data_IF_806669317186
#
_entry.id   IF_806669317186
#
_cell.length_a   1.000
_cell.length_b   1.000
_cell.length_c   1.000
_cell.angle_alpha   90.00
_cell.angle_beta   90.00
_cell.angle_gamma   90.00
#
_symmetry.space_group_name_H-M   'P 1'
#
loop_
_entity.id
_entity.type
_entity.pdbx_description
1 polymer ?
#
# COMPACT_ATOMS: atom_id res chain seq x y z
N UNK A 1 -21.98 3.83 5.82
CA UNK A 1 -20.19 4.39 5.35
C UNK A 1 -19.42 3.62 5.88
N UNK A 2 -18.33 3.35 5.17
CA UNK A 2 -17.26 2.22 5.10
C UNK A 2 -16.66 3.34 6.74
N UNK A 3 -15.72 2.10 7.50
CA UNK A 3 -15.55 2.81 8.94
C UNK A 3 -14.07 3.68 8.62
N UNK A 4 -14.38 5.20 8.82
CA UNK A 4 -12.56 6.43 8.76
C UNK A 4 -11.67 5.61 9.26
N UNK A 5 -11.86 4.32 10.39
CA UNK A 5 -10.48 3.49 10.57
C UNK A 5 -9.79 2.93 10.01
N UNK A 6 -10.83 2.24 9.01
CA UNK A 6 -10.07 0.95 8.15
C UNK A 6 -9.48 1.58 6.97
N UNK A 7 -9.67 2.19 6.68
CA UNK A 7 -8.81 3.55 5.39
C UNK A 7 -7.87 4.25 6.37
N UNK A 8 -8.11 4.61 7.63
CA UNK A 8 -6.81 5.17 8.02
C UNK A 8 -5.37 4.29 8.22
N UNK A 9 -5.99 2.74 8.56
CA UNK A 9 -5.35 1.73 8.55
C UNK A 9 -4.15 1.53 7.54
N UNK A 10 -4.93 1.07 5.89
CA UNK A 10 -4.43 1.32 5.41
C UNK A 10 -3.09 2.54 4.86
N UNK A 11 -4.01 3.74 4.53
CA UNK A 11 -2.83 5.21 4.39
C UNK A 11 -1.96 4.88 5.13
N UNK A 12 -2.03 4.88 6.40
CA UNK A 12 -1.04 4.39 7.63
C UNK A 12 0.06 3.51 7.18
N UNK A 13 -0.41 1.99 6.51
CA UNK A 13 0.68 1.35 6.26
C UNK A 13 1.10 1.67 4.35
N UNK A 14 0.83 2.53 3.79
CA UNK A 14 1.16 2.78 2.46
C UNK A 14 2.27 3.88 2.66
N UNK A 15 2.23 4.53 4.12
CA UNK A 15 3.16 5.84 4.59
C UNK A 15 4.43 5.44 5.12
N UNK A 16 3.83 4.17 5.69
CA UNK A 16 5.14 2.95 6.82
C UNK A 16 5.90 2.47 5.38
N UNK A 17 5.45 1.97 4.43
CA UNK A 17 5.83 1.26 3.39
C UNK A 17 7.24 2.23 2.42
N UNK A 18 6.35 3.66 1.95
CA UNK A 18 7.00 4.50 1.28
C UNK A 18 8.11 4.65 2.46
N UNK A 19 8.50 5.10 3.16
CA UNK A 19 9.55 5.64 4.27
C UNK A 19 10.26 4.43 4.47
N UNK A 20 9.72 3.30 4.75
CA UNK A 20 10.72 2.04 5.04
C UNK A 20 11.58 2.19 3.50
N UNK A 21 10.53 1.95 2.17
CA UNK A 21 11.88 1.22 1.02
C UNK A 21 13.14 2.58 1.24
N UNK A 22 12.48 4.01 1.60
CA UNK A 22 13.30 4.68 1.00
C UNK A 22 14.35 5.18 2.82
N UNK A 23 14.56 4.23 4.00
CA UNK A 23 15.00 3.93 4.23
C UNK A 23 16.55 2.70 3.97
N UNK A 24 15.56 1.65 3.47
CA UNK A 24 16.08 0.16 2.69
C UNK A 24 17.25 0.78 2.06
N UNK A 25 16.70 1.88 0.90
CA UNK A 25 17.77 2.36 -0.42
C UNK A 25 18.88 2.94 0.49
N UNK A 26 18.74 3.89 1.61
CA UNK A 26 19.75 4.87 2.32
C UNK A 26 20.72 3.39 2.87
N UNK A 27 20.65 2.38 3.25
CA UNK A 27 21.06 0.99 4.55
C UNK A 27 21.32 0.18 3.01
N UNK A 28 21.66 0.14 2.43
CA UNK A 28 21.65 -1.28 1.04
C UNK A 28 21.11 -2.25 1.26
N UNK A 29 19.57 -1.82 1.55
CA UNK A 29 18.72 -3.20 1.34
C UNK A 29 18.67 -3.85 2.13
N UNK A 30 19.40 -3.77 3.95
CA UNK A 30 19.65 -5.12 4.60
C UNK A 30 19.18 -5.79 5.54
N UNK A 31 17.27 -5.31 4.97
CA UNK A 31 16.41 -5.82 6.02
C UNK A 31 15.01 -5.85 5.14
N UNK A 32 15.18 -6.29 3.84
CA UNK A 32 13.95 -6.76 2.68
C UNK A 32 13.00 -7.04 3.39
N UNK A 33 12.88 -7.88 4.36
CA UNK A 33 11.71 -8.43 4.87
C UNK A 33 10.53 -7.58 5.61
N UNK A 34 10.89 -6.64 6.31
CA UNK A 34 10.09 -5.84 6.24
C UNK A 34 9.32 -5.25 5.34
N UNK A 35 9.88 -4.71 3.97
CA UNK A 35 8.91 -4.11 2.76
C UNK A 35 8.37 -5.54 2.53
N UNK A 36 8.14 -6.52 3.03
CA UNK A 36 6.83 -7.74 2.84
C UNK A 36 6.31 -7.75 3.81
N UNK A 37 6.73 -7.58 4.72
CA UNK A 37 5.44 -7.60 5.68
C UNK A 37 4.58 -6.34 5.64
N UNK A 38 5.41 -4.92 5.76
CA UNK A 38 4.43 -3.94 5.37
C UNK A 38 3.60 -4.33 4.31
N UNK A 39 3.77 -4.43 3.07
CA UNK A 39 3.05 -4.54 2.12
C UNK A 39 1.97 -5.87 2.61
N UNK A 40 2.12 -7.16 3.22
CA UNK A 40 0.72 -7.93 3.41
C UNK A 40 -0.01 -7.07 4.37
N UNK A 41 0.72 -6.26 5.85
CA UNK A 41 -0.16 -5.31 6.42
C UNK A 41 -1.23 -4.53 6.03
N UNK A 42 -0.96 -4.05 4.43
CA UNK A 42 -1.65 -3.06 3.97
C UNK A 42 -2.56 -4.04 3.14
N UNK A 43 -2.33 -5.01 2.45
CA UNK A 43 -3.28 -5.90 1.96
C UNK A 43 -4.35 -6.86 2.86
N UNK A 44 -3.84 -7.05 3.92
CA UNK A 44 -5.24 -7.09 4.94
C UNK A 44 -5.80 -6.29 5.50
N UNK A 45 -5.44 -5.07 5.66
CA UNK A 45 -6.30 -3.94 5.80
C UNK A 45 -7.09 -3.49 4.49
N UNK A 46 -7.32 -3.74 3.41
CA UNK A 46 -7.50 -3.76 1.91
C UNK A 46 -8.48 -4.80 1.74
N UNK A 47 -8.54 -6.00 2.00
CA UNK A 47 -9.17 -7.29 2.33
C UNK A 47 -10.27 -7.14 3.36
N UNK A 48 -10.10 -7.03 4.75
CA UNK A 48 -10.95 -6.73 5.75
C UNK A 48 -11.87 -5.48 5.45
N UNK A 49 -11.70 -4.03 4.76
CA UNK A 49 -11.98 -3.58 3.95
C UNK A 49 -12.66 -3.67 3.01
N UNK A 50 -13.24 -4.55 2.16
CA UNK A 50 -13.61 -4.88 1.33
C UNK A 50 -14.85 -6.36 1.58
N UNK A 51 -14.43 -6.96 2.80
CA UNK A 51 -15.40 -8.17 3.30
C UNK A 51 -16.11 -6.92 4.20
N UNK A 52 -15.64 -6.76 5.38
CA UNK A 52 -16.63 -5.54 6.13
C UNK A 52 -17.55 -4.82 5.28
N UNK A 53 -17.37 -4.25 4.17
CA UNK A 53 -17.74 -3.17 3.34
C UNK A 53 -18.98 -3.81 2.12
N UNK A 54 -18.47 -4.98 1.93
CA UNK A 54 -19.47 -5.67 1.56
C UNK A 54 -20.49 -6.44 1.82
N UNK A 55 -20.20 -6.65 3.39
CA UNK A 55 -21.23 -7.46 4.34
C UNK A 55 -22.60 -6.48 4.79
N UNK A 56 -21.54 -4.83 4.97
CA UNK A 56 -22.47 -3.37 5.35
C UNK A 56 -23.23 -3.08 4.32
N UNK A 57 -22.93 -3.42 2.74
CA UNK A 57 -23.64 -2.89 1.70
C UNK A 57 -22.69 -1.48 1.65
N UNK A 58 -21.75 -1.03 2.16
CA UNK A 58 -21.36 0.25 2.23
C UNK A 58 -20.35 0.94 1.38
N UNK A 59 -19.47 -0.02 0.64
CA UNK A 59 -18.86 -0.08 -0.61
C UNK A 59 -19.78 -0.08 -2.11
N UNK A 60 -19.74 0.92 -2.69
CA UNK A 60 -19.89 0.77 -4.10
C UNK A 60 -19.19 -0.02 -5.48
N UNK A 61 -19.42 -0.89 -6.03
CA UNK A 61 -18.67 -1.30 -7.20
C UNK A 61 -17.69 -0.78 -7.16
N UNK A 62 -17.54 0.74 -7.92
CA UNK A 62 -16.39 0.92 -7.86
C UNK A 62 -14.80 0.90 -7.21
N UNK A 63 -15.66 1.47 -5.94
CA UNK A 63 -14.52 1.74 -5.01
C UNK A 63 -14.19 -0.53 -4.40
N UNK A 64 -15.07 -0.99 -4.30
CA UNK A 64 -14.65 -2.32 -4.29
C UNK A 64 -13.51 -2.40 -5.26
N UNK A 65 -13.52 -2.12 -6.31
CA UNK A 65 -13.05 -2.69 -7.47
C UNK A 65 -11.60 -1.82 -7.68
N UNK A 66 -11.79 -0.60 -7.07
CA UNK A 66 -10.32 0.11 -6.72
C UNK A 66 -9.41 -0.21 -5.61
N UNK A 67 -10.01 -0.65 -4.56
CA UNK A 67 -9.47 -1.12 -3.68
C UNK A 67 -8.90 -2.56 -3.98
N UNK A 68 -9.58 -3.56 -4.86
CA UNK A 68 -9.02 -5.10 -5.61
C UNK A 68 -8.02 -4.67 -6.22
N UNK A 69 -8.26 -3.63 -6.98
CA UNK A 69 -6.53 -2.98 -8.17
C UNK A 69 -5.52 -2.98 -7.35
N UNK A 70 -5.41 -2.05 -6.18
CA UNK A 70 -4.67 -1.79 -5.09
C UNK A 70 -3.92 -2.90 -4.57
N UNK A 71 -4.72 -3.71 -3.84
CA UNK A 71 -4.40 -5.46 -3.25
C UNK A 71 -3.45 -5.96 -4.24
N UNK A 72 -3.92 -5.98 -5.49
CA UNK A 72 -3.32 -6.95 -6.12
C UNK A 72 -2.05 -5.82 -7.14
N UNK A 73 -1.98 -5.01 -7.03
CA UNK A 73 -0.70 -4.03 -7.53
C UNK A 73 0.70 -4.31 -6.40
N UNK A 74 0.30 -4.08 -5.01
CA UNK A 74 1.14 -4.42 -4.14
C UNK A 74 1.53 -5.65 -4.29
N UNK A 75 0.56 -6.44 -4.48
CA UNK A 75 0.91 -8.32 -4.52
C UNK A 75 2.52 -8.32 -5.64
N UNK A 76 2.05 -7.96 -6.27
CA UNK A 76 2.96 -7.96 -7.86
C UNK A 76 4.71 -7.48 -7.00
N UNK A 77 4.71 -6.71 -6.16
CA UNK A 77 5.90 -6.79 -5.53
C UNK A 77 6.83 -7.59 -4.73
N UNK A 78 5.73 -8.64 -3.97
CA UNK A 78 5.84 -9.83 -3.43
C UNK A 78 5.54 -11.10 -3.67
N UNK A 79 5.28 -11.04 -4.92
CA UNK A 79 5.24 -11.93 -5.58
C UNK A 79 5.98 -13.29 -5.72
N UNK A 80 5.76 -14.43 -4.81
CA UNK A 80 6.64 -15.30 -4.80
C UNK A 80 7.79 -15.15 -3.69
N UNK A 81 8.03 -13.89 -3.20
CA UNK A 81 8.58 -13.56 -1.96
C UNK A 81 7.83 -14.14 -0.48
N UNK A 82 9.09 -14.89 0.12
CA UNK A 82 8.59 -15.62 1.07
C UNK A 82 8.83 -14.43 2.61
N UNK A 83 8.92 -14.31 3.48
CA UNK A 83 8.82 -13.58 4.29
C UNK A 83 10.60 -13.59 5.79
N UNK A 84 11.26 -14.79 4.70
CA UNK A 84 12.75 -15.07 5.64
C UNK A 84 13.88 -14.97 4.32
N UNK A 85 15.12 -14.49 5.13
CA UNK A 85 16.40 -14.36 4.11
C UNK A 85 15.85 -13.95 3.16
N UNK A 86 15.09 -12.53 3.05
CA UNK A 86 14.95 -12.32 1.60
C UNK A 86 16.23 -11.23 1.13
N UNK A 87 16.68 -11.88 0.32
CA UNK A 87 18.03 -10.99 -0.75
C UNK A 87 17.26 -10.40 -1.73
N UNK A 88 17.17 -9.25 -1.74
CA UNK A 88 16.69 -7.98 -3.12
C UNK A 88 17.74 -7.90 -4.24
N UNK A 89 17.12 -8.51 -5.83
CA UNK A 89 17.63 -8.57 -6.97
C UNK A 89 18.30 -6.78 -7.23
N UNK A 90 18.78 -6.63 -8.08
CA UNK A 90 18.49 -4.95 -8.68
C UNK A 90 17.19 -4.87 -9.27
N UNK A 91 16.74 -5.77 -9.83
CA UNK A 91 15.11 -5.44 -10.29
C UNK A 91 14.34 -5.44 -9.39
N UNK A 92 14.70 -6.26 -8.31
CA UNK A 92 13.35 -5.86 -7.08
C UNK A 92 13.91 -4.65 -6.47
N UNK A 93 14.87 -4.24 -6.67
CA UNK A 93 15.55 -3.07 -6.00
C UNK A 93 14.72 -1.76 -6.68
N UNK A 94 15.01 -1.46 -8.10
CA UNK A 94 14.62 -0.99 -8.66
C UNK A 94 13.00 -0.30 -9.11
N UNK A 95 12.53 -1.69 -8.37
CA UNK A 95 10.83 -1.56 -8.60
C UNK A 95 10.30 -1.39 -7.03
N UNK A 96 11.15 -1.45 -6.48
CA UNK A 96 10.57 -0.82 -4.63
C UNK A 96 11.33 0.72 -5.01
N UNK A 97 11.86 1.22 -5.60
CA UNK A 97 11.94 2.66 -5.81
C UNK A 97 11.02 3.03 -6.38
N UNK A 98 10.76 2.39 -8.07
CA UNK A 98 9.56 2.94 -8.37
C UNK A 98 8.32 3.34 -7.79
N UNK A 99 7.87 2.10 -6.77
CA UNK A 99 6.82 2.35 -5.65
C UNK A 99 7.19 3.71 -4.50
N UNK A 100 8.37 3.63 -4.40
CA UNK A 100 8.52 4.65 -3.22
C UNK A 100 8.11 5.93 -3.79
N UNK A 101 8.68 6.56 -5.22
CA UNK A 101 8.16 7.52 -5.98
C UNK A 101 6.72 7.66 -6.39
N UNK A 102 6.32 6.50 -6.50
CA UNK A 102 4.76 6.53 -6.92
C UNK A 102 3.59 6.60 -5.53
N UNK A 103 4.49 6.36 -4.50
CA UNK A 103 3.80 6.49 -2.95
C UNK A 103 3.38 7.76 -2.66
N UNK A 104 5.14 8.54 -2.96
CA UNK A 104 5.37 10.02 -2.44
C UNK A 104 4.78 10.66 -3.66
N UNK A 105 4.44 10.77 -4.67
CA UNK A 105 3.64 11.72 -5.41
C UNK A 105 2.35 11.75 -5.74
N UNK A 106 1.38 10.70 -5.16
CA UNK A 106 0.08 10.30 -5.20
C UNK A 106 -0.03 10.53 -3.40
N UNK A 107 0.51 10.87 -2.88
CA UNK A 107 -0.01 11.83 -0.85
C UNK A 107 0.33 10.84 -0.42
N UNK A 108 1.30 9.53 -0.35
CA UNK A 108 1.54 8.87 0.85
C UNK A 108 2.89 8.87 0.82
N UNK A 109 3.47 9.93 1.27
CA UNK A 109 4.66 10.24 1.80
C UNK A 109 4.90 10.58 2.78
N UNK A 110 6.11 10.42 3.99
CA UNK A 110 5.57 10.81 5.46
C UNK A 110 5.81 12.36 5.49
N UNK A 111 5.73 13.46 5.06
CA UNK A 111 5.81 14.93 5.37
C UNK A 111 4.03 15.17 4.19
N UNK A 112 3.14 14.50 4.17
CA UNK A 112 1.82 14.91 3.25
C UNK A 112 0.76 14.06 4.36
N UNK A 113 0.08 15.07 5.25
CA UNK A 113 -0.75 14.82 6.20
C UNK A 113 -1.91 13.63 5.76
N UNK A 114 -2.15 12.98 6.97
CA UNK A 114 -3.20 12.09 6.75
C UNK A 114 -4.44 12.49 6.54
N UNK A 115 -5.36 11.91 5.96
CA UNK A 115 -6.76 12.35 5.76
C UNK A 115 -7.24 11.12 6.26
N UNK A 116 -8.28 11.25 7.39
CA UNK A 116 -9.40 10.12 7.57
C UNK A 116 -10.80 10.26 6.63
N UNK A 117 -10.41 11.26 5.44
CA UNK A 117 -11.45 11.03 4.39
C UNK A 117 -11.68 10.24 3.49
N UNK A 118 -12.71 9.39 3.73
CA UNK A 118 -12.76 8.41 2.77
C UNK A 118 -12.75 8.59 1.11
N UNK A 119 -13.29 9.81 0.75
CA UNK A 119 -13.37 10.58 -0.51
C UNK A 119 -12.01 10.63 -0.85
N UNK A 120 -10.97 11.45 0.19
CA UNK A 120 -9.47 11.97 -0.69
C UNK A 120 -8.80 10.37 -0.27
N UNK A 121 -8.87 9.55 0.52
CA UNK A 121 -8.36 7.99 -0.03
C UNK A 121 -8.69 7.37 -1.35
N UNK A 122 -9.98 7.57 -1.48
CA UNK A 122 -10.22 6.64 -2.90
C UNK A 122 -9.76 7.37 -4.07
N UNK A 123 -9.74 8.73 -4.04
CA UNK A 123 -9.23 9.75 -5.46
C UNK A 123 -7.73 9.59 -5.50
N UNK A 124 -7.00 9.85 -4.23
CA UNK A 124 -5.31 9.24 -4.29
C UNK A 124 -4.94 7.80 -4.83
N UNK A 125 -5.78 6.81 -4.31
CA UNK A 125 -5.76 5.11 -4.84
C UNK A 125 -6.01 5.12 -6.07
N UNK A 126 -6.84 5.75 -6.76
CA UNK A 126 -7.26 6.08 -8.57
C UNK A 126 -6.36 6.38 -8.84
N UNK A 127 -5.31 7.48 -8.71
CA UNK A 127 -4.23 8.25 -8.86
C UNK A 127 -3.15 7.59 -9.10
N UNK A 128 -3.02 6.83 -7.94
CA UNK A 128 -1.64 5.90 -7.80
C UNK A 128 -1.81 5.04 -8.58
N UNK A 129 -3.33 4.14 -9.33
CA UNK A 129 -3.55 3.24 -10.26
C UNK A 129 -3.05 3.57 -11.75
N UNK A 130 -3.25 4.90 -11.68
CA UNK A 130 -2.83 5.23 -13.29
C UNK A 130 -1.73 5.80 -13.78
N UNK A 131 -0.91 6.13 -12.50
CA UNK A 131 0.46 6.68 -12.86
C UNK A 131 1.60 5.51 -13.12
#
# INVERSE_FOLDING_TARGET
MVNPSTAAVIQQGLVQLEMEIAYQKAHDWNSAEQLVLLIRNVQEGIRGTIETGQYARTLSDHERDTLWSLYMNLNTYIENKGTHDLTLDEESKKSFERLEAKLRTNGWGSNIGFSSDWTDFMRRTTSFLSS
#
